data_IF_624869564762
#
_entry.id   IF_624869564762
#
_cell.length_a   1.000
_cell.length_b   1.000
_cell.length_c   1.000
_cell.angle_alpha   90.00
_cell.angle_beta   90.00
_cell.angle_gamma   90.00
#
_symmetry.space_group_name_H-M   'P 1'
#
loop_
_entity.id
_entity.type
_entity.pdbx_description
1 polymer ?
#
# COMPACT_ATOMS: atom_id res chain seq x y z
N UNK A 1 -4.56 8.05 9.20
CA UNK A 1 -4.61 9.12 8.18
C UNK A 1 -3.98 8.12 7.11
N UNK A 2 -5.04 7.76 5.74
CA UNK A 2 -4.32 7.21 4.68
C UNK A 2 -3.84 7.34 4.00
N UNK A 3 -2.22 6.70 3.25
CA UNK A 3 -1.89 7.16 2.07
C UNK A 3 -1.55 6.51 1.25
N UNK A 4 -2.33 6.58 0.20
CA UNK A 4 -2.23 5.64 -1.63
C UNK A 4 -1.47 5.57 -1.93
N UNK A 5 -1.33 4.21 -2.76
CA UNK A 5 -0.49 3.62 -3.24
C UNK A 5 -0.65 2.93 -4.54
N UNK A 6 0.09 3.71 -5.81
CA UNK A 6 0.02 3.30 -7.12
C UNK A 6 1.02 2.71 -7.67
N UNK A 7 0.29 1.32 -8.45
CA UNK A 7 1.18 0.54 -9.50
C UNK A 7 1.45 1.00 -10.47
N UNK A 8 2.48 1.11 -11.57
CA UNK A 8 2.54 1.87 -12.94
C UNK A 8 1.60 0.27 -13.43
N UNK A 9 0.67 0.66 -14.94
CA UNK A 9 -0.09 -0.03 -15.83
C UNK A 9 0.66 -1.14 -16.20
N UNK A 10 1.86 -1.38 -16.46
CA UNK A 10 2.64 -2.32 -16.90
C UNK A 10 3.27 -3.06 -16.18
N UNK A 11 3.24 -3.38 -14.98
CA UNK A 11 4.10 -3.91 -13.83
C UNK A 11 2.57 -4.05 -12.98
N UNK A 12 1.70 -3.75 -13.00
CA UNK A 12 0.19 -3.86 -12.04
C UNK A 12 0.64 -5.68 -12.06
N UNK A 13 0.58 -6.69 -12.71
CA UNK A 13 0.35 -7.77 -12.46
C UNK A 13 1.96 -8.68 -11.61
N UNK A 14 2.97 -7.63 -11.82
CA UNK A 14 3.69 -8.36 -11.04
C UNK A 14 3.58 -7.95 -9.60
N UNK A 15 2.86 -7.07 -8.94
CA UNK A 15 2.96 -6.53 -7.74
C UNK A 15 1.50 -7.53 -7.06
N UNK A 16 0.23 -7.54 -7.80
CA UNK A 16 -0.95 -7.93 -7.38
C UNK A 16 -0.77 -9.26 -6.72
N UNK A 17 -0.11 -10.26 -7.46
CA UNK A 17 0.07 -11.49 -6.84
C UNK A 17 0.60 -11.37 -4.85
N UNK A 18 1.39 -10.59 -4.78
CA UNK A 18 1.85 -9.87 -2.96
C UNK A 18 0.78 -9.22 -2.25
N UNK A 19 -0.14 -8.47 -2.95
CA UNK A 19 -1.39 -7.67 -2.39
C UNK A 19 -2.22 -7.63 -1.94
N UNK A 20 -2.30 -8.94 -0.76
CA UNK A 20 -3.73 -9.03 -0.45
C UNK A 20 -4.43 -8.14 0.37
N UNK A 21 -5.17 -7.92 0.15
CA UNK A 21 -6.91 -7.13 1.32
C UNK A 21 -6.11 -8.21 2.72
N UNK A 22 -6.33 -6.92 3.63
CA UNK A 22 -5.61 -7.43 5.18
C UNK A 22 -4.52 -7.79 5.12
N UNK A 23 -3.37 -7.92 4.45
CA UNK A 23 -2.13 -8.23 4.88
C UNK A 23 -1.10 -6.83 4.59
N UNK A 24 -0.49 -7.45 5.84
CA UNK A 24 1.20 -6.00 6.20
C UNK A 24 1.71 -6.90 5.09
N UNK A 25 2.32 -6.09 4.31
CA UNK A 25 3.65 -5.95 3.41
C UNK A 25 4.77 -4.86 3.81
N UNK A 26 6.29 -5.43 3.72
CA UNK A 26 7.33 -4.27 3.62
C UNK A 26 6.98 -4.14 2.41
N UNK A 27 7.54 -2.75 2.13
CA UNK A 27 7.70 -2.23 1.00
C UNK A 27 9.05 -1.69 0.28
N UNK A 28 9.89 -1.56 -0.30
CA UNK A 28 11.38 -1.23 -0.34
C UNK A 28 11.65 -0.48 -1.25
N UNK A 29 12.39 0.39 -1.45
CA UNK A 29 12.39 1.16 -3.20
C UNK A 29 11.06 1.68 -3.69
N UNK A 30 10.65 2.77 -3.01
CA UNK A 30 9.55 3.39 -3.40
C UNK A 30 10.10 4.89 -3.80
N UNK A 31 9.26 5.98 -4.74
CA UNK A 31 9.21 6.80 -4.97
C UNK A 31 7.96 7.80 -4.12
N UNK A 32 8.10 9.07 -3.33
CA UNK A 32 7.21 10.14 -2.89
C UNK A 32 6.87 11.00 -3.95
N UNK A 33 5.33 10.89 -3.89
CA UNK A 33 5.35 12.13 -5.15
C UNK A 33 3.79 12.93 -4.29
N UNK A 34 3.53 14.24 -4.66
CA UNK A 34 2.44 15.09 -4.06
C UNK A 34 2.15 15.69 -5.31
N UNK A 35 0.66 15.17 -4.99
CA UNK A 35 -0.74 15.86 -5.43
C UNK A 35 -0.76 16.95 -5.34
N UNK A 36 -0.87 17.36 -7.06
CA UNK A 36 -1.61 19.13 -6.93
C UNK A 36 -2.92 19.66 -6.94
N UNK A 37 -3.57 18.84 -5.51
CA UNK A 37 -4.69 18.91 -5.18
C UNK A 37 -5.95 18.89 -6.38
N UNK A 38 -5.68 18.97 -7.30
CA UNK A 38 -6.66 18.91 -8.42
C UNK A 38 -7.55 17.16 -8.28
N UNK A 39 -7.31 16.24 -7.75
CA UNK A 39 -7.89 15.48 -7.45
C UNK A 39 -7.49 14.87 -5.71
N UNK A 40 -8.61 15.31 -4.80
CA UNK A 40 -8.14 14.69 -3.64
C UNK A 40 -8.69 13.61 -3.63
N UNK A 41 -6.97 12.80 -3.94
CA UNK A 41 -7.63 11.31 -3.69
C UNK A 41 -7.43 10.79 -1.97
N UNK A 42 -6.78 11.53 -1.35
CA UNK A 42 -6.56 11.58 0.08
C UNK A 42 -6.74 12.78 1.12
N UNK A 43 -7.08 12.79 2.42
CA UNK A 43 -6.48 13.96 3.19
C UNK A 43 -5.06 14.48 3.11
N UNK A 44 -4.21 13.61 2.55
CA UNK A 44 -2.82 14.31 2.57
C UNK A 44 -2.43 14.41 1.47
N UNK A 45 -1.24 15.28 0.65
CA UNK A 45 -0.56 15.74 -0.66
C UNK A 45 0.24 14.76 -1.15
N UNK A 46 0.68 13.51 -0.14
CA UNK A 46 1.15 12.75 -0.67
C UNK A 46 1.09 11.30 -1.07
N UNK A 47 1.40 10.78 -1.81
CA UNK A 47 1.28 9.59 -2.24
C UNK A 47 2.87 8.31 -2.46
N UNK A 48 2.70 7.28 -2.60
CA UNK A 48 3.87 6.43 -2.60
C UNK A 48 3.21 5.86 -4.20
N UNK A 49 4.83 5.85 -4.93
CA UNK A 49 4.60 5.59 -6.44
C UNK A 49 5.80 4.21 -6.31
N UNK A 50 5.35 2.83 -7.33
CA UNK A 50 5.74 1.87 -7.22
C UNK A 50 6.95 2.37 -8.41
N UNK A 51 8.16 1.96 -8.54
CA UNK A 51 8.79 2.19 -9.62
C UNK A 51 9.41 0.77 -9.91
N UNK A 52 10.07 0.24 -11.14
CA UNK A 52 10.75 -1.08 -11.57
C UNK A 52 11.45 -1.85 -9.99
N UNK A 53 11.65 -1.23 -9.14
CA UNK A 53 12.80 -1.53 -8.30
C UNK A 53 12.14 -1.90 -7.00
N UNK A 54 10.99 -1.46 -6.96
CA UNK A 54 10.03 -1.59 -5.85
C UNK A 54 10.52 -3.29 -5.43
N UNK A 55 10.40 -3.47 -4.10
CA UNK A 55 10.48 -4.48 -3.70
C UNK A 55 9.29 -4.13 -2.31
N UNK A 56 8.43 -6.11 -2.59
CA UNK A 56 7.37 -6.09 -1.81
C UNK A 56 7.55 -7.40 -1.08
N UNK A 57 7.51 -7.27 0.49
CA UNK A 57 8.16 -8.80 0.69
C UNK A 57 6.90 -8.59 2.07
N UNK A 58 6.65 -10.21 1.93
CA UNK A 58 5.75 -10.28 3.31
C UNK A 58 6.51 -10.39 4.39
N UNK A 59 5.61 -9.33 5.73
CA UNK A 59 6.21 -9.64 6.80
C UNK A 59 5.97 -10.84 7.37
N UNK A 60 6.90 -11.68 7.80
CA UNK A 60 7.48 -13.04 8.26
C UNK A 60 6.71 -12.77 9.89
N UNK A 61 6.35 -14.11 10.09
CA UNK A 61 6.07 -14.44 11.43
C UNK A 61 7.25 -13.33 12.61
N UNK A 62 7.15 -12.84 13.67
CA UNK A 62 7.89 -12.17 14.35
C UNK A 62 8.57 -10.68 13.79
N UNK A 63 7.91 -9.95 13.17
CA UNK A 63 8.00 -9.03 12.67
C UNK A 63 7.60 -7.59 13.86
N UNK A 64 8.00 -6.40 14.72
CA UNK A 64 7.31 -5.44 15.12
C UNK A 64 5.59 -5.10 14.77
N UNK A 65 4.89 -6.16 15.42
CA UNK A 65 3.35 -5.87 15.62
C UNK A 65 3.19 -4.27 15.99
N UNK A 66 3.02 -3.48 14.80
CA UNK A 66 2.47 -2.18 15.10
C UNK A 66 0.87 -2.77 15.40
N UNK A 67 0.99 -2.24 16.98
CA UNK A 67 -0.24 -2.60 17.43
C UNK A 67 -1.48 -1.47 17.25
N UNK A 68 -2.13 -2.14 15.91
CA UNK A 68 -3.24 -1.22 15.28
C UNK A 68 -4.35 -1.77 16.63
N UNK A 69 -4.66 -0.56 17.39
CA UNK A 69 -6.35 -0.97 18.47
C UNK A 69 -7.28 -0.65 17.49
N UNK A 70 -6.99 0.13 16.25
CA UNK A 70 -8.24 -0.31 15.19
C UNK A 70 -8.37 -1.55 14.47
N UNK A 71 -9.15 -2.37 15.09
CA UNK A 71 -9.95 -2.91 14.18
C UNK A 71 -10.27 -3.02 12.96
N UNK A 72 -9.50 -3.83 12.01
CA UNK A 72 -9.76 -3.75 10.55
C UNK A 72 -10.52 -4.98 10.34
N UNK A 73 -12.02 -4.07 10.93
CA UNK A 73 -13.38 -5.24 10.23
C UNK A 73 -12.89 -5.45 8.86
N UNK A 74 -12.20 -6.53 8.26
CA UNK A 74 -12.53 -7.24 6.72
C UNK A 74 -13.63 -8.03 6.66
N UNK A 75 -14.86 -8.18 7.13
CA UNK A 75 -16.37 -8.00 7.17
C UNK A 75 -16.63 -7.33 5.67
N UNK A 76 -17.29 -7.88 4.73
CA UNK A 76 -17.90 -7.40 3.84
C UNK A 76 -17.43 -6.49 2.68
N UNK A 77 -16.56 -7.06 1.90
CA UNK A 77 -15.68 -6.62 0.32
C UNK A 77 -15.46 -7.93 -0.16
N UNK A 78 -16.07 -8.99 0.09
CA UNK A 78 -16.58 -10.42 -0.96
C UNK A 78 -17.63 -10.33 -1.76
N UNK A 79 -18.09 -9.88 -2.68
CA UNK A 79 -19.60 -10.21 -3.32
C UNK A 79 -19.06 -10.49 -4.74
#
# INVERSE_FOLDING_TARGET
SVIYGFTPVGRANHYMPSLKACSIVKVDHFEVARCSSMYKITDHPFLIRFISLTIIDEIIMGAPEINFQSRLDCSRISK
#
